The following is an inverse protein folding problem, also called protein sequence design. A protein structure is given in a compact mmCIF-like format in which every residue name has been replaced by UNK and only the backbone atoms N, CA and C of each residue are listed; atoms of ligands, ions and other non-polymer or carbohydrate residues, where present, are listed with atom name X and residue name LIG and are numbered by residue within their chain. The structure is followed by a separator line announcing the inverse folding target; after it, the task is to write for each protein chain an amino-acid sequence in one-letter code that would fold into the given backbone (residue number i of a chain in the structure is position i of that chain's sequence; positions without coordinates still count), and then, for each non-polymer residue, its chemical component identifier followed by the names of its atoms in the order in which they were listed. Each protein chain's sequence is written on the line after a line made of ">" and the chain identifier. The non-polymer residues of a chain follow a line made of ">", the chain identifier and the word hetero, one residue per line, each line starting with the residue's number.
data_IF_410923369588
#
_entry.id   IF_410923369588
#
_cell.length_a   1.000
_cell.length_b   1.000
_cell.length_c   1.000
_cell.angle_alpha   90.00
_cell.angle_beta   90.00
_cell.angle_gamma   90.00
#
_symmetry.space_group_name_H-M   'P 1'
#
loop_
_entity.id
_entity.type
_entity.pdbx_description
1 polymer ?
#
# COMPACT_ATOMS: atom_id res chain seq x y z
N UNK A 1 -12.36 1.12 -8.40
CA UNK A 1 -11.00 2.00 -8.02
C UNK A 1 -10.61 1.07 -7.03
N UNK A 2 -9.43 0.72 -6.73
CA UNK A 2 -8.54 0.20 -5.31
C UNK A 2 -7.97 1.68 -4.88
N UNK A 3 -7.98 1.29 -3.45
CA UNK A 3 -7.07 1.90 -2.51
C UNK A 3 -5.68 0.88 -2.37
N UNK A 4 -4.52 1.48 -2.67
CA UNK A 4 -3.22 0.53 -2.88
C UNK A 4 -2.43 1.20 -1.26
N UNK A 5 -1.64 0.30 -1.00
CA UNK A 5 -0.83 0.57 -0.06
C UNK A 5 0.30 -0.08 -0.35
N UNK A 6 1.46 0.39 -0.31
CA UNK A 6 2.79 0.12 -1.05
C UNK A 6 3.86 0.53 0.45
N UNK A 7 4.12 -0.80 1.28
CA UNK A 7 5.29 -0.78 2.29
C UNK A 7 6.54 -1.01 1.27
N UNK A 8 7.39 0.03 1.89
CA UNK A 8 8.97 -0.63 1.20
C UNK A 8 10.05 -0.20 2.05
N UNK A 9 11.14 -0.74 1.65
CA UNK A 9 12.32 -0.01 1.84
C UNK A 9 12.72 1.37 1.30
N UNK A 10 13.53 1.80 2.46
CA UNK A 10 13.08 3.68 2.20
C UNK A 10 14.73 3.80 0.83
N UNK A 11 15.32 2.82 0.72
CA UNK A 11 16.45 2.97 -0.98
C UNK A 11 15.00 2.83 -1.69
N UNK A 12 14.07 2.44 -2.22
CA UNK A 12 13.48 1.94 -2.94
C UNK A 12 12.29 2.76 -3.51
N UNK A 13 11.94 3.90 -2.10
CA UNK A 13 10.71 4.45 -2.17
C UNK A 13 10.76 5.68 -3.19
N UNK A 14 12.10 6.02 -3.76
CA UNK A 14 12.29 7.13 -4.81
C UNK A 14 11.97 6.72 -6.17
N UNK A 15 12.31 5.71 -6.52
CA UNK A 15 11.77 4.62 -7.84
C UNK A 15 9.95 4.14 -7.30
N UNK A 16 9.63 3.68 -6.11
CA UNK A 16 8.22 3.75 -5.88
C UNK A 16 7.32 5.24 -6.61
N UNK A 17 7.97 6.25 -6.51
CA UNK A 17 7.28 7.28 -6.70
C UNK A 17 7.22 7.82 -8.33
N UNK A 18 8.26 8.04 -8.91
CA UNK A 18 8.34 7.77 -10.03
C UNK A 18 8.13 6.67 -10.77
N UNK A 19 7.39 5.08 -10.30
CA UNK A 19 6.69 4.43 -10.99
C UNK A 19 5.41 5.47 -11.14
N UNK A 20 4.78 5.91 -9.82
CA UNK A 20 3.32 6.57 -9.98
C UNK A 20 3.28 7.26 -10.65
N UNK A 21 4.34 8.10 -10.22
CA UNK A 21 3.91 9.66 -11.49
C UNK A 21 3.69 9.17 -13.21
N UNK A 22 4.69 8.06 -13.43
CA UNK A 22 4.41 7.37 -14.76
C UNK A 22 3.06 6.90 -15.27
N UNK A 23 2.74 6.39 -13.94
CA UNK A 23 1.24 6.11 -14.84
C UNK A 23 0.57 7.24 -14.06
N UNK A 24 0.93 8.22 -13.80
CA UNK A 24 -0.22 9.19 -13.77
C UNK A 24 -1.29 9.33 -12.61
N UNK A 25 -0.82 8.50 -11.17
CA UNK A 25 -1.91 8.51 -10.11
C UNK A 25 -1.92 10.05 -9.41
N UNK A 26 -3.26 10.17 -9.51
CA UNK A 26 -3.95 11.35 -8.62
C UNK A 26 -3.46 11.99 -7.25
N UNK A 27 -3.00 10.62 -6.47
CA UNK A 27 -2.86 11.09 -5.37
C UNK A 27 -1.47 9.56 -4.90
N UNK A 28 -0.96 10.61 -4.41
CA UNK A 28 0.04 10.16 -3.55
C UNK A 28 0.51 10.50 -2.17
N UNK A 29 0.27 9.64 -1.19
CA UNK A 29 0.75 9.91 0.19
C UNK A 29 1.73 9.24 0.85
N UNK A 30 2.79 9.97 1.37
CA UNK A 30 3.83 9.00 1.65
C UNK A 30 3.79 9.33 3.11
N UNK A 31 4.19 8.21 3.72
CA UNK A 31 4.33 7.99 5.42
C UNK A 31 5.63 6.92 5.82
N UNK A 32 6.09 7.95 7.29
CA UNK A 32 7.30 7.09 7.67
C UNK A 32 6.91 6.26 8.72
N UNK A 33 7.51 4.67 8.91
CA UNK A 33 6.70 3.49 8.91
C UNK A 33 7.85 2.92 9.58
N UNK A 34 7.52 2.20 10.98
CA UNK A 34 8.31 1.15 11.95
C UNK A 34 7.82 0.45 11.87
N UNK A 35 8.25 -1.06 11.20
CA UNK A 35 7.88 -2.53 11.46
C UNK A 35 8.01 -3.48 12.88
N UNK A 36 6.53 -4.01 12.84
CA UNK A 36 6.89 -4.08 14.34
C UNK A 36 6.80 -5.66 14.75
N UNK A 37 7.64 -6.06 13.27
CA UNK A 37 7.63 -7.74 13.43
C UNK A 37 9.10 -8.25 14.32
N UNK A 38 9.02 -9.26 15.46
CA UNK A 38 10.13 -9.71 16.17
C UNK A 38 11.11 -9.86 15.23
N UNK A 39 12.36 -10.07 16.23
CA UNK A 39 13.99 -9.79 15.29
C UNK A 39 14.16 -11.45 14.41
N UNK A 40 13.17 -12.15 15.10
CA UNK A 40 13.27 -13.96 14.53
C UNK A 40 12.60 -14.09 13.09
N UNK A 41 11.23 -13.28 13.01
CA UNK A 41 10.78 -12.93 11.59
C UNK A 41 11.78 -12.05 11.11
N UNK A 42 12.01 -11.29 11.27
CA UNK A 42 13.05 -10.31 10.78
C UNK A 42 14.32 -10.76 9.75
N UNK A 43 14.69 -11.70 10.57
CA UNK A 43 15.89 -12.89 10.82
C UNK A 43 15.82 -13.52 9.18
N UNK A 44 14.27 -14.25 9.51
CA UNK A 44 13.83 -15.42 8.82
C UNK A 44 13.54 -14.62 7.36
N UNK A 45 12.86 -13.68 6.90
CA UNK A 45 12.69 -12.85 6.04
C UNK A 45 14.01 -12.07 5.50
N UNK A 46 15.34 -11.87 5.96
CA UNK A 46 16.56 -11.25 5.82
C UNK A 46 16.25 -9.86 5.55
N UNK A 47 15.52 -9.57 6.87
CA UNK A 47 15.07 -7.58 6.90
C UNK A 47 16.00 -7.20 7.57
N UNK A 48 16.60 -6.67 7.61
CA UNK A 48 17.99 -5.49 8.51
C UNK A 48 17.47 -4.51 9.39
N UNK A 49 16.38 -3.66 8.79
CA UNK A 49 15.68 -2.43 9.12
C UNK A 49 14.70 -2.61 9.43
N UNK A 50 14.00 -1.66 10.05
CA UNK A 50 12.60 -1.29 11.19
C UNK A 50 11.69 -0.29 10.13
N UNK A 51 12.47 0.31 9.35
CA UNK A 51 12.37 1.77 8.89
C UNK A 51 11.48 1.44 7.48
N UNK A 52 10.75 1.92 7.57
CA UNK A 52 9.50 1.81 5.83
C UNK A 52 9.14 3.01 5.20
N UNK A 53 9.05 3.07 4.25
CA UNK A 53 8.07 4.30 3.72
C UNK A 53 6.91 3.26 3.09
N UNK A 54 5.99 4.14 3.58
CA UNK A 54 4.55 3.37 3.37
C UNK A 54 4.12 4.47 2.30
N UNK A 55 3.33 4.36 1.21
CA UNK A 55 3.23 4.99 -0.13
C UNK A 55 2.04 4.43 -0.43
N UNK A 56 0.35 5.18 0.07
CA UNK A 56 -0.76 5.42 -0.19
C UNK A 56 -1.09 5.91 -1.32
N UNK A 57 -1.79 5.02 -2.59
CA UNK A 57 -2.61 5.44 -3.79
C UNK A 57 -4.15 5.10 -3.88
N UNK A 58 -4.91 5.85 -4.40
CA UNK A 58 -5.93 5.05 -4.95
C UNK A 58 -5.97 5.18 -6.60
N UNK A 59 -5.97 4.14 -7.48
CA UNK A 59 -5.75 3.40 -8.92
C UNK A 59 -7.06 3.35 -9.26
N UNK A 60 -7.19 2.91 -10.35
CA UNK A 60 -8.13 2.04 -11.15
C UNK A 60 -7.77 0.63 -11.29
N UNK A 61 -8.42 -0.31 -11.50
CA UNK A 61 -8.19 -1.93 -11.75
C UNK A 61 -6.86 -1.78 -12.54
N UNK A 62 -6.81 -1.18 -13.89
CA UNK A 62 -5.77 -1.05 -14.97
C UNK A 62 -4.04 -0.95 -14.21
N UNK A 63 -4.37 0.86 -13.65
CA UNK A 63 -3.14 1.27 -13.04
C UNK A 63 -3.00 0.32 -11.92
N UNK A 64 -3.86 0.07 -11.04
CA UNK A 64 -3.09 -1.20 -10.14
C UNK A 64 -2.65 -2.26 -10.89
N UNK A 65 -2.93 -2.85 -12.05
CA UNK A 65 -2.44 -3.84 -12.10
C UNK A 65 -0.86 -3.48 -12.83
N UNK A 66 -0.64 -2.42 -13.48
CA UNK A 66 0.40 -1.58 -13.99
C UNK A 66 1.30 -1.44 -12.53
N UNK A 67 0.91 -0.87 -11.91
CA UNK A 67 1.78 -0.72 -10.53
C UNK A 67 2.35 -1.84 -10.32
N UNK A 68 1.73 -2.52 -10.14
CA UNK A 68 1.71 -4.04 -9.72
C UNK A 68 3.09 -4.75 -10.37
N UNK A 69 2.62 -4.65 -11.97
CA UNK A 69 3.74 -5.30 -12.42
C UNK A 69 5.15 -4.14 -12.78
N UNK A 70 5.23 -2.94 -12.58
CA UNK A 70 6.68 -2.31 -12.59
C UNK A 70 7.15 -2.32 -11.09
N UNK A 71 6.43 -2.45 -10.18
CA UNK A 71 7.28 -2.54 -8.85
C UNK A 71 8.00 -4.00 -9.04
N UNK A 72 7.18 -4.98 -9.73
CA UNK A 72 7.64 -6.52 -9.80
C UNK A 72 9.01 -6.28 -10.54
N UNK A 73 9.02 -5.68 -11.62
CA UNK A 73 10.51 -5.63 -12.49
C UNK A 73 11.35 -4.11 -12.21
N UNK A 74 10.76 -3.60 -11.82
CA UNK A 74 11.84 -2.35 -11.52
C UNK A 74 12.38 -2.18 -9.74
N UNK A 75 11.50 -2.90 -8.58
CA UNK A 75 12.20 -2.51 -7.15
C UNK A 75 11.78 -4.32 -6.48
N UNK A 76 11.81 -5.28 -7.74
CA UNK A 76 11.94 -6.63 -6.94
C UNK A 76 10.93 -7.19 -5.92
N UNK A 77 9.74 -6.09 -6.35
CA UNK A 77 9.11 -5.62 -4.67
C UNK A 77 8.76 -7.60 -3.87
N UNK A 78 8.40 -8.86 -4.73
CA UNK A 78 8.43 -9.53 -4.75
C UNK A 78 9.33 -10.40 -3.79
N UNK A 79 10.80 -10.01 -4.13
CA UNK A 79 11.98 -10.65 -3.42
C UNK A 79 11.82 -10.14 -1.80
N UNK A 80 11.95 -11.20 -0.82
CA UNK A 80 12.17 -10.74 0.56
C UNK A 80 13.13 -9.69 0.68
N UNK A 81 12.47 -8.92 1.81
CA UNK A 81 12.98 -7.66 2.25
C UNK A 81 12.31 -6.34 1.56
N UNK A 82 12.23 -6.27 0.22
CA UNK A 82 12.29 -5.37 -0.77
C UNK A 82 10.51 -4.43 -0.12
N UNK A 83 9.41 -5.53 0.02
CA UNK A 83 8.67 -4.45 0.63
C UNK A 83 7.15 -5.68 0.48
N UNK A 84 6.51 -5.04 0.28
CA UNK A 84 5.05 -5.11 0.26
C UNK A 84 4.08 -4.20 -0.71
N UNK A 85 3.19 -4.62 -1.70
CA UNK A 85 1.96 -4.01 -1.99
C UNK A 85 0.63 -5.02 -1.93
N UNK A 86 -0.50 -3.88 -1.24
CA UNK A 86 -1.71 -4.58 -1.47
C UNK A 86 -2.19 -3.96 -1.82
N UNK A 87 -3.03 -3.99 -2.67
CA UNK A 87 -4.45 -3.45 -2.88
C UNK A 87 -6.16 -4.09 -2.75
N UNK A 88 -6.79 -3.29 -1.75
CA UNK A 88 -8.23 -3.56 -1.76
C UNK A 88 -8.94 -2.26 -2.29
N UNK A 89 -10.32 -3.17 -2.66
CA UNK A 89 -11.10 -2.29 -3.53
C UNK A 89 -12.11 -1.40 -2.45
N UNK A 90 -12.34 -0.23 -3.18
CA UNK A 90 -12.82 0.82 -2.50
C UNK A 90 -14.36 0.60 -2.52
N UNK A 91 -15.02 -0.29 -1.80
CA UNK A 91 -16.81 -0.05 -1.86
C UNK A 91 -17.56 1.41 -2.35
N UNK A 92 -17.03 2.41 -1.85
CA UNK A 92 -17.26 3.89 -2.67
C UNK A 92 -16.81 5.18 -2.02
N UNK A 93 -16.48 6.34 -2.51
CA UNK A 93 -15.83 7.52 -2.53
C UNK A 93 -17.05 8.09 -2.56
N UNK A 94 -16.99 9.50 -1.28
CA UNK A 94 -17.24 10.74 -0.83
C UNK A 94 -17.68 11.52 -2.48
N UNK A 95 -17.99 12.74 -2.35
CA UNK A 95 -17.86 13.67 -3.55
C UNK A 95 -17.42 13.21 -5.00
N UNK A 96 -18.48 13.82 -5.59
CA UNK A 96 -18.09 13.90 -7.09
C UNK A 96 -17.40 14.55 -7.84
N UNK A 97 -16.76 15.46 -7.48
CA UNK A 97 -15.62 15.65 -7.96
C UNK A 97 -14.25 15.31 -7.99
N UNK A 98 -14.43 15.09 -6.86
CA UNK A 98 -12.84 14.09 -6.14
C UNK A 98 -13.05 12.77 -6.90
N UNK A 99 -14.24 12.01 -6.82
CA UNK A 99 -14.16 10.63 -7.67
C UNK A 99 -13.93 11.35 -9.10
N UNK A 100 -14.07 11.84 -9.81
CA UNK A 100 -13.79 12.72 -10.97
C UNK A 100 -12.33 12.67 -11.23
N UNK A 101 -11.80 13.40 -10.16
CA UNK A 101 -10.52 13.71 -10.69
C UNK A 101 -9.61 12.07 -9.90
N UNK A 102 -9.92 11.46 -9.51
CA UNK A 102 -9.37 9.87 -8.88
C UNK A 102 -9.43 8.97 -9.89
N UNK A 103 -10.54 9.48 -10.86
CA UNK A 103 -10.72 8.49 -12.14
C UNK A 103 -10.11 8.78 -13.34
N UNK A 104 -9.59 10.21 -13.38
CA UNK A 104 -8.70 11.03 -14.49
C UNK A 104 -10.07 11.07 -15.56
N UNK A 105 -11.29 11.59 -15.09
CA UNK A 105 -12.53 11.72 -15.96
C UNK A 105 -13.23 9.91 -16.61
N UNK A 106 -12.41 9.35 -16.47
CA UNK A 106 -12.86 7.90 -17.14
C UNK A 106 -14.54 7.29 -16.27
N UNK A 107 -15.35 6.59 -17.45
CA UNK A 107 -16.43 6.08 -16.10
C UNK A 107 -16.44 5.16 -14.99
N UNK A 108 -17.11 5.38 -14.12
CA UNK A 108 -16.71 4.48 -12.82
C UNK A 108 -16.75 3.25 -13.17
N UNK A 109 -16.27 2.05 -12.85
CA UNK A 109 -16.16 1.15 -13.00
C UNK A 109 -17.17 -0.13 -12.32
N UNK A 110 -18.23 -1.11 -12.46
CA UNK A 110 -18.49 -1.40 -11.87
C UNK A 110 -18.21 -1.94 -10.37
N UNK A 111 -19.56 -2.15 -9.66
CA UNK A 111 -19.01 -2.75 -8.27
C UNK A 111 -17.59 -4.16 -8.24
N UNK A 112 -16.99 -3.94 -7.16
CA UNK A 112 -15.86 -4.65 -7.73
C UNK A 112 -16.42 -5.90 -6.86
N UNK A 113 -15.27 -7.30 -7.14
CA UNK A 113 -15.36 -8.66 -6.77
C UNK A 113 -14.40 -8.76 -5.48
N UNK A 114 -15.29 -8.76 -4.22
CA UNK A 114 -14.45 -8.67 -2.82
C UNK A 114 -14.24 -10.08 -3.09
N UNK A 115 -12.85 -10.09 -2.92
CA UNK A 115 -12.34 -11.82 -1.97
C UNK A 115 -12.52 -11.38 -0.39
N UNK A 116 -12.77 -12.26 -0.11
CA UNK A 116 -12.44 -12.15 1.56
C UNK A 116 -11.54 -13.06 2.44
N UNK A 117 -10.88 -13.84 1.47
CA UNK A 117 -9.67 -14.55 2.23
C UNK A 117 -8.45 -13.36 2.77
N UNK A 118 -8.13 -12.15 2.86
CA UNK A 118 -7.63 -11.21 3.63
C UNK A 118 -8.47 -9.97 3.79
N UNK A 119 -8.09 -9.64 4.53
CA UNK A 119 -8.33 -7.98 5.13
C UNK A 119 -7.54 -7.31 5.46
N UNK A 120 -7.65 -5.72 5.63
CA UNK A 120 -6.78 -4.84 5.77
C UNK A 120 -7.27 -4.03 6.74
N UNK A 121 -6.73 -4.64 8.14
CA UNK A 121 -7.25 -3.78 9.36
C UNK A 121 -6.18 -2.29 9.45
N UNK A 122 -6.94 -1.32 9.78
CA UNK A 122 -6.35 -0.05 9.53
C UNK A 122 -6.77 0.53 11.25
N UNK A 123 -5.87 0.51 11.88
CA UNK A 123 -5.81 1.16 13.78
C UNK A 123 -5.30 2.79 13.80
N UNK A 124 -6.23 3.36 14.01
CA UNK A 124 -5.71 4.57 14.62
C UNK A 124 -5.77 4.91 16.17
N UNK A 125 -4.74 5.02 16.87
CA UNK A 125 -4.47 5.47 18.57
C UNK A 125 -3.32 6.62 18.57
N UNK A 126 -3.58 6.80 19.46
CA UNK A 126 -2.47 7.91 20.50
C UNK A 126 -1.01 7.03 20.16
N UNK A 127 -0.73 7.85 20.40
CA UNK A 127 0.88 7.72 20.25
C UNK A 127 1.57 6.95 21.17
N UNK A 128 2.60 5.67 21.51
CA UNK A 128 2.94 4.91 22.38
C UNK A 128 2.35 3.95 22.67
N UNK A 129 0.76 3.48 21.87
CA UNK A 129 0.33 2.22 21.99
C UNK A 129 0.14 0.94 21.35
N UNK A 130 1.66 1.20 20.27
CA UNK A 130 1.76 0.57 19.10
C UNK A 130 1.88 -0.88 19.70
N UNK A 131 2.66 -0.91 20.47
CA UNK A 131 2.86 -2.38 21.18
C UNK A 131 1.56 -3.20 22.20
N UNK A 132 0.69 -2.51 22.43
CA UNK A 132 -0.70 -2.64 23.39
C UNK A 132 -1.56 -3.38 21.91
N UNK A 133 -1.49 -2.52 20.41
CA UNK A 133 -2.22 -3.03 19.35
C UNK A 133 -1.55 -3.85 18.94
N UNK A 134 -0.59 -4.59 19.14
CA UNK A 134 0.22 -5.54 18.56
C UNK A 134 0.54 -6.36 19.02
N UNK A 135 0.10 -6.59 20.47
CA UNK A 135 -0.33 -7.67 21.33
C UNK A 135 -1.97 -8.38 20.70
N UNK A 136 -2.86 -7.09 20.92
CA UNK A 136 -4.25 -7.62 21.23
C UNK A 136 -4.11 -8.23 19.43
N UNK A 137 -3.46 -7.85 18.26
CA UNK A 137 -3.42 -8.74 17.14
C UNK A 137 -2.80 -9.86 17.19
N UNK A 138 -2.35 -10.32 17.67
CA UNK A 138 -1.54 -11.69 18.24
C UNK A 138 -2.30 -12.69 18.56
N UNK A 139 -3.34 -11.75 19.33
CA UNK A 139 -4.26 -13.05 20.17
C UNK A 139 -5.23 -13.68 19.33
#
# INVERSE_FOLDING_TARGET
>A
MNFVISIVHPAVAPRMNAIMQALELPLSIELLGRGTATQNVLDLLGLSTREYHIVITIADRDRTAKLIEEARKHLYIDAPGQGIIAATPIKSVGGGKTLANLNAGRPAEGAPEINYNYEIVLAIANEGYTDTVMEAARE
#
